data_IF_813662986828
#
_entry.id   IF_813662986828
#
_cell.length_a   1.000
_cell.length_b   1.000
_cell.length_c   1.000
_cell.angle_alpha   90.00
_cell.angle_beta   90.00
_cell.angle_gamma   90.00
#
_symmetry.space_group_name_H-M   'P 1'
#
loop_
_entity.id
_entity.type
_entity.pdbx_description
1 polymer ?
#
# COMPACT_ATOMS: atom_id res chain seq x y z
N UNK A 1 41.43 -28.74 23.64
CA UNK A 1 39.85 -28.48 23.17
C UNK A 1 38.76 -27.18 24.01
N UNK A 2 39.61 -26.69 24.69
CA UNK A 2 38.71 -25.66 25.31
C UNK A 2 38.61 -23.89 24.58
N UNK A 3 39.32 -23.92 23.62
CA UNK A 3 39.77 -22.91 22.51
C UNK A 3 38.60 -22.35 22.01
N UNK A 4 38.39 -23.84 21.26
CA UNK A 4 37.75 -24.09 20.12
C UNK A 4 36.24 -23.20 20.28
N UNK A 5 35.95 -23.97 22.16
CA UNK A 5 34.52 -24.08 21.91
C UNK A 5 33.89 -22.55 22.41
N UNK A 6 35.16 -21.37 22.61
CA UNK A 6 34.82 -19.94 23.21
C UNK A 6 35.15 -19.39 21.99
N UNK A 7 35.28 -19.73 21.12
CA UNK A 7 36.07 -19.03 19.35
C UNK A 7 34.21 -19.25 18.47
N UNK A 8 33.90 -20.02 19.08
CA UNK A 8 32.35 -20.40 18.22
C UNK A 8 31.45 -19.60 18.68
N UNK A 9 31.32 -19.56 20.27
CA UNK A 9 30.37 -18.93 21.18
C UNK A 9 30.95 -17.04 20.57
N UNK A 10 32.10 -16.84 20.29
CA UNK A 10 32.45 -15.29 20.27
C UNK A 10 31.56 -15.02 18.84
N UNK A 11 32.16 -16.35 18.02
CA UNK A 11 31.44 -15.54 16.52
C UNK A 11 30.37 -15.77 16.30
N UNK A 12 29.53 -16.72 17.53
CA UNK A 12 28.09 -16.40 17.21
C UNK A 12 27.37 -15.55 17.89
N UNK A 13 28.48 -14.86 19.10
CA UNK A 13 27.59 -13.13 19.46
C UNK A 13 27.84 -12.39 18.03
N UNK A 14 28.96 -12.58 17.12
CA UNK A 14 29.43 -11.45 16.48
C UNK A 14 28.04 -11.35 15.39
N UNK A 15 28.25 -12.69 14.86
CA UNK A 15 26.40 -12.81 14.04
C UNK A 15 24.90 -12.47 14.47
N UNK A 16 24.87 -12.68 16.02
CA UNK A 16 23.99 -12.41 16.54
C UNK A 16 23.49 -10.50 16.29
N UNK A 17 24.92 -9.82 16.54
CA UNK A 17 25.04 -8.41 16.49
C UNK A 17 24.85 -7.51 15.62
N UNK A 18 25.36 -8.54 14.15
CA UNK A 18 24.77 -8.00 12.78
C UNK A 18 23.78 -8.01 12.82
N UNK A 19 22.48 -8.89 12.96
CA UNK A 19 21.58 -9.00 12.49
C UNK A 19 20.32 -7.79 13.15
N UNK A 20 21.06 -7.19 14.46
CA UNK A 20 20.05 -6.28 14.94
C UNK A 20 20.08 -4.89 14.56
N UNK A 21 21.00 -4.30 13.31
CA UNK A 21 21.57 -3.42 12.61
C UNK A 21 20.86 -3.20 11.31
N UNK A 22 19.69 -4.20 10.98
CA UNK A 22 19.33 -4.72 9.71
C UNK A 22 18.20 -3.91 9.80
N UNK A 23 17.91 -3.24 11.29
CA UNK A 23 16.12 -2.46 11.06
C UNK A 23 16.59 -0.90 10.24
N UNK A 24 16.23 -1.25 8.94
CA UNK A 24 15.83 0.24 8.55
C UNK A 24 15.24 0.98 8.94
N UNK A 25 15.40 2.47 8.87
CA UNK A 25 14.25 3.20 9.03
C UNK A 25 13.43 3.63 7.94
N UNK A 26 12.27 3.18 8.28
CA UNK A 26 11.44 3.30 6.99
C UNK A 26 11.12 4.93 6.88
N UNK A 27 11.68 5.36 6.02
CA UNK A 27 11.26 6.77 5.46
C UNK A 27 9.84 6.74 4.44
N UNK A 28 9.79 5.67 4.17
CA UNK A 28 8.38 5.49 3.17
C UNK A 28 7.33 5.89 3.65
N UNK A 29 6.95 6.08 5.31
CA UNK A 29 5.22 6.32 5.49
C UNK A 29 5.44 7.70 5.45
N UNK A 30 3.86 7.98 5.12
CA UNK A 30 3.15 8.76 5.87
C UNK A 30 3.64 9.67 7.30
N UNK A 31 4.28 10.86 7.32
CA UNK A 31 4.50 11.58 8.31
C UNK A 31 3.34 12.60 8.93
N UNK A 32 3.57 13.39 10.12
CA UNK A 32 3.09 14.80 10.61
C UNK A 32 3.32 15.82 9.88
N UNK A 33 3.05 16.42 9.03
CA UNK A 33 3.53 17.41 8.07
C UNK A 33 3.69 17.21 6.73
N UNK A 34 3.72 15.98 6.74
CA UNK A 34 3.60 15.88 4.60
C UNK A 34 2.62 16.78 3.97
N UNK A 35 2.85 17.23 3.08
CA UNK A 35 2.23 17.35 1.72
C UNK A 35 0.99 16.98 1.38
N UNK A 36 -0.14 17.35 0.52
CA UNK A 36 -1.13 16.22 0.11
C UNK A 36 -0.22 15.56 -0.92
N UNK A 37 0.93 16.03 -2.14
CA UNK A 37 1.25 15.28 -2.93
C UNK A 37 2.34 14.91 -2.25
N UNK A 38 2.99 15.10 -1.22
CA UNK A 38 4.12 14.27 -0.52
C UNK A 38 3.45 12.88 -0.22
N UNK A 39 2.50 12.78 0.66
CA UNK A 39 1.47 12.07 0.82
C UNK A 39 1.01 10.90 -0.14
N UNK A 40 0.66 11.51 -1.01
CA UNK A 40 -0.03 10.57 -2.62
C UNK A 40 1.29 10.30 -2.90
N UNK A 41 2.26 10.97 -3.13
CA UNK A 41 3.81 9.78 -3.99
C UNK A 41 4.24 9.08 -3.34
N UNK A 42 4.43 9.02 -1.62
CA UNK A 42 4.67 7.94 -0.74
C UNK A 42 4.01 6.38 -1.18
N UNK A 43 2.44 6.74 -1.28
CA UNK A 43 1.77 6.08 -1.43
C UNK A 43 1.59 5.16 -2.77
N UNK A 44 2.22 6.39 -4.08
CA UNK A 44 2.33 5.80 -5.68
C UNK A 44 3.53 4.70 -5.18
N UNK A 45 4.61 5.31 -4.38
CA UNK A 45 5.98 4.17 -4.22
C UNK A 45 5.63 2.97 -3.85
N UNK A 46 4.42 2.48 -3.07
CA UNK A 46 4.48 1.44 -2.37
C UNK A 46 3.95 0.83 -4.01
N UNK A 47 2.62 1.83 -4.39
CA UNK A 47 1.66 1.05 -5.63
C UNK A 47 2.41 0.72 -6.68
N UNK A 48 3.83 1.52 -7.02
CA UNK A 48 4.91 1.08 -8.14
C UNK A 48 5.79 -0.41 -7.92
N UNK A 49 5.89 -0.42 -7.17
CA UNK A 49 7.40 -1.25 -6.29
C UNK A 49 5.93 -2.64 -6.44
N UNK A 50 4.60 -2.80 -6.31
CA UNK A 50 3.84 -3.91 -6.62
C UNK A 50 3.81 -4.16 -4.82
N UNK A 51 4.45 -3.50 -3.65
CA UNK A 51 3.53 -3.92 -2.48
C UNK A 51 2.15 -3.38 -2.10
N UNK A 52 1.45 -3.78 -2.76
CA UNK A 52 0.09 -3.43 -2.66
C UNK A 52 -0.87 -3.10 -1.15
N UNK A 53 -0.25 -4.07 -0.78
CA UNK A 53 -0.89 -4.22 0.91
C UNK A 53 -0.62 -2.58 1.86
N UNK A 54 0.90 -2.25 1.96
CA UNK A 54 1.46 -1.00 2.31
C UNK A 54 0.92 -0.13 1.35
N UNK A 55 0.55 -0.26 0.12
CA UNK A 55 0.07 0.80 -0.88
C UNK A 55 -1.33 1.33 -0.83
N UNK A 56 -2.46 -0.09 -0.05
CA UNK A 56 -3.74 0.30 0.65
C UNK A 56 -3.74 1.22 1.41
N UNK A 57 -2.74 0.74 2.20
CA UNK A 57 -2.92 1.06 3.88
C UNK A 57 -2.22 2.78 3.76
N UNK A 58 -1.31 3.47 2.78
CA UNK A 58 -0.77 4.54 2.75
C UNK A 58 -2.21 5.64 2.05
N UNK A 59 -3.07 4.47 0.62
CA UNK A 59 -3.77 5.60 0.24
C UNK A 59 -4.97 5.37 1.07
N UNK A 60 -5.18 4.78 1.93
CA UNK A 60 -6.23 5.21 2.93
C UNK A 60 -6.15 6.64 3.91
N UNK A 61 -5.25 6.38 4.10
CA UNK A 61 -4.37 7.88 5.17
C UNK A 61 -4.72 8.64 4.34
N UNK A 62 -4.05 8.74 2.79
CA UNK A 62 -4.28 9.60 1.97
C UNK A 62 -5.25 10.10 1.70
N UNK A 63 -6.74 9.26 1.08
CA UNK A 63 -8.32 9.69 1.55
C UNK A 63 -8.74 10.28 1.97
N UNK A 64 -8.13 9.64 3.66
CA UNK A 64 -8.68 10.36 4.52
C UNK A 64 -8.48 11.75 5.18
N UNK A 65 -6.85 12.31 4.56
CA UNK A 65 -6.53 13.88 4.39
C UNK A 65 -6.70 14.72 3.88
N UNK A 66 -6.83 13.86 2.46
CA UNK A 66 -7.28 14.52 1.11
C UNK A 66 -8.54 14.56 0.37
N UNK A 67 -9.38 14.50 1.26
CA UNK A 67 -11.29 14.73 0.67
C UNK A 67 -10.77 15.84 0.26
N UNK A 68 -11.72 15.72 -0.82
CA UNK A 68 -12.53 17.08 -1.91
C UNK A 68 -11.20 17.50 -2.57
N UNK A 69 -9.90 16.82 -2.35
CA UNK A 69 -9.19 17.47 -3.67
C UNK A 69 -8.70 16.42 -4.59
N UNK A 70 -8.16 17.02 -5.53
CA UNK A 70 -7.76 15.89 -6.88
C UNK A 70 -6.57 14.96 -6.13
N UNK A 71 -6.25 15.36 -4.88
CA UNK A 71 -5.21 13.98 -4.54
C UNK A 71 -5.80 12.78 -3.84
N UNK A 72 -7.14 13.14 -2.98
CA UNK A 72 -8.08 12.61 -2.86
C UNK A 72 -8.87 11.63 -3.54
N UNK A 73 -9.27 12.34 -4.90
CA UNK A 73 -10.02 11.61 -6.19
C UNK A 73 -9.09 10.63 -6.31
N UNK A 74 -7.81 11.47 -7.10
CA UNK A 74 -6.98 9.91 -7.54
C UNK A 74 -6.19 8.56 -6.19
N UNK A 75 -5.82 9.14 -5.10
CA UNK A 75 -6.11 8.21 -4.14
C UNK A 75 -7.34 7.27 -4.21
N UNK A 76 -8.52 7.37 -4.13
CA UNK A 76 -9.40 6.76 -4.23
C UNK A 76 -10.13 5.68 -4.91
N UNK A 77 -8.80 6.02 -6.60
CA UNK A 77 -9.14 5.15 -7.44
C UNK A 77 -8.14 4.06 -7.03
N UNK A 78 -6.68 4.97 -6.68
CA UNK A 78 -5.33 3.74 -6.06
C UNK A 78 -5.55 2.73 -5.21
N UNK A 79 -6.52 3.43 -4.19
CA UNK A 79 -6.99 2.06 -3.20
C UNK A 79 -7.37 1.00 -4.17
N UNK A 80 -8.96 1.45 -4.71
CA UNK A 80 -9.22 0.61 -5.38
C UNK A 80 -8.07 -1.05 -5.98
N UNK A 81 -7.70 0.42 -6.76
CA UNK A 81 -6.28 -0.72 -7.67
C UNK A 81 -5.50 -1.43 -6.40
N UNK A 82 -5.24 -1.03 -5.69
CA UNK A 82 -3.98 -1.29 -4.72
C UNK A 82 -4.89 -2.94 -3.89
N UNK A 83 -5.97 -3.03 -3.71
CA UNK A 83 -6.73 -3.71 -3.32
C UNK A 83 -7.11 -4.78 -3.87
N UNK A 84 -7.49 -4.28 -5.59
CA UNK A 84 -7.46 -5.29 -6.65
C UNK A 84 -6.42 -5.96 -7.07
N UNK A 85 -4.84 -5.76 -7.25
CA UNK A 85 -3.62 -6.12 -7.67
C UNK A 85 -3.63 -6.71 -6.14
N UNK A 86 -3.72 -6.90 -4.74
CA UNK A 86 -3.74 -7.64 -3.94
C UNK A 86 -4.21 -8.63 -3.97
N UNK A 87 -5.45 -8.94 -5.18
CA UNK A 87 -6.05 -10.12 -4.97
C UNK A 87 -7.38 -10.11 -3.61
N UNK A 88 -7.69 -8.62 -3.20
CA UNK A 88 -8.97 -8.37 -2.01
C UNK A 88 -10.19 -7.59 -3.19
N UNK A 89 -10.96 -8.52 -3.59
CA UNK A 89 -11.24 -8.16 -4.71
C UNK A 89 -12.83 -7.70 -4.28
N UNK A 90 -13.09 -7.88 -3.33
CA UNK A 90 -14.58 -7.05 -2.56
C UNK A 90 -13.71 -6.00 -1.59
N UNK A 91 -12.72 -5.56 -1.58
CA UNK A 91 -12.56 -4.14 -0.86
C UNK A 91 -12.61 -3.86 -1.87
N UNK A 92 -11.84 -3.92 -3.01
CA UNK A 92 -11.51 -3.22 -4.46
C UNK A 92 -13.16 -2.68 -5.03
N UNK A 93 -13.85 -3.68 -5.42
CA UNK A 93 -15.34 -3.10 -5.74
C UNK A 93 -15.82 -2.37 -4.94
N UNK A 94 -15.79 -2.38 -3.50
CA UNK A 94 -16.40 -1.33 -2.61
C UNK A 94 -15.68 -0.18 -3.00
N UNK A 95 -14.36 -0.16 -2.72
CA UNK A 95 -13.49 1.50 -2.93
C UNK A 95 -13.94 1.99 -4.72
N UNK A 96 -14.09 1.03 -5.57
CA UNK A 96 -14.67 1.54 -7.21
C UNK A 96 -15.93 1.92 -7.10
N UNK A 97 -16.69 1.15 -6.36
CA UNK A 97 -18.33 1.98 -6.49
C UNK A 97 -18.44 3.02 -5.45
N UNK A 98 -17.33 3.20 -4.36
CA UNK A 98 -17.04 4.61 -3.79
C UNK A 98 -16.95 5.46 -4.03
N UNK A 99 -15.73 5.29 -5.37
CA UNK A 99 -15.02 6.49 -6.39
C UNK A 99 -16.21 6.86 -7.66
N UNK A 100 -16.72 5.78 -8.14
CA UNK A 100 -17.65 6.00 -8.95
C UNK A 100 -19.33 7.26 -8.53
N UNK A 101 -19.29 6.75 -7.20
CA UNK A 101 -20.60 7.45 -6.39
C UNK A 101 -19.95 8.94 -6.25
N UNK A 102 -18.85 9.14 -5.94
CA UNK A 102 -18.10 10.56 -5.29
C UNK A 102 -17.75 11.29 -6.39
N UNK A 103 -17.44 10.78 -7.63
CA UNK A 103 -17.17 11.24 -8.82
C UNK A 103 -17.72 11.01 -10.18
N UNK A 104 -18.73 11.78 -10.02
CA UNK A 104 -19.67 11.20 -11.04
C UNK A 104 -19.90 11.63 -12.71
N UNK A 105 -18.19 12.96 -12.80
CA UNK A 105 -17.96 13.77 -13.78
C UNK A 105 -16.54 13.31 -14.11
N UNK A 106 -15.59 12.24 -13.62
CA UNK A 106 -14.00 12.50 -13.46
C UNK A 106 -14.10 10.96 -15.14
N UNK A 107 -12.74 11.21 -15.72
CA UNK A 107 -12.64 10.66 -17.42
C UNK A 107 -12.41 9.65 -16.62
N UNK A 108 -12.13 8.76 -15.71
CA UNK A 108 -11.78 7.43 -15.35
C UNK A 108 -13.09 6.57 -14.38
N UNK A 109 -14.31 7.42 -14.75
CA UNK A 109 -15.40 6.68 -14.26
C UNK A 109 -15.66 5.22 -14.83
N UNK A 110 -16.39 5.56 -15.81
CA UNK A 110 -15.89 4.13 -17.16
C UNK A 110 -14.95 3.14 -16.50
N UNK A 111 -13.90 3.37 -16.56
CA UNK A 111 -12.69 2.13 -16.19
C UNK A 111 -13.39 1.97 -15.12
N UNK A 112 -13.16 2.37 -13.73
CA UNK A 112 -13.68 1.95 -12.47
C UNK A 112 -15.11 1.38 -12.15
N UNK A 113 -15.66 1.96 -12.73
CA UNK A 113 -17.46 0.09 -13.26
C UNK A 113 -16.47 -0.56 -13.94
N UNK A 114 -15.94 -0.34 -14.85
CA UNK A 114 -15.38 -1.82 -15.32
C UNK A 114 -15.08 -2.83 -14.43
N UNK A 115 -13.94 -2.38 -13.57
CA UNK A 115 -13.08 -2.43 -12.43
C UNK A 115 -13.91 -3.59 -11.68
N UNK A 116 -14.65 -2.62 -10.67
CA UNK A 116 -15.68 -3.12 -9.92
C UNK A 116 -16.67 -4.21 -10.56
N UNK A 117 -17.17 -4.38 -12.01
CA UNK A 117 -17.87 -5.24 -12.25
C UNK A 117 -16.88 -6.88 -12.43
N UNK A 118 -15.43 -6.29 -12.76
CA UNK A 118 -14.66 -7.30 -12.83
C UNK A 118 -14.06 -8.18 -11.66
N UNK A 119 -14.13 -7.28 -10.42
CA UNK A 119 -13.60 -7.65 -9.25
C UNK A 119 -15.05 -8.48 -8.86
N UNK A 120 -16.14 -8.44 -9.16
CA UNK A 120 -16.92 -9.99 -8.94
C UNK A 120 -17.24 -10.53 -9.90
N UNK A 121 -16.70 -10.52 -10.76
CA UNK A 121 -16.48 -11.30 -11.66
C UNK A 121 -14.97 -12.75 -11.51
N UNK A 122 -14.19 -11.67 -10.82
CA UNK A 122 -13.13 -12.79 -9.88
C UNK A 122 -13.67 -13.37 -8.71
N UNK A 123 -14.83 -13.13 -8.06
CA UNK A 123 -15.26 -13.99 -6.88
C UNK A 123 -15.95 -14.67 -7.14
N UNK A 124 -16.72 -14.83 -8.35
CA UNK A 124 -17.57 -15.48 -8.92
C UNK A 124 -17.54 -17.26 -8.71
N UNK A 125 -17.70 -18.04 -7.94
CA UNK A 125 -17.22 -19.76 -8.36
C UNK A 125 -17.53 -20.12 -9.70
N UNK A 126 -16.60 -21.02 -9.76
CA UNK A 126 -15.85 -21.82 -11.17
C UNK A 126 -16.87 -23.11 -11.23
#
# INVERSE_FOLDING_TARGET
>A
MHKLSTLTFKFSCLLLALFVFASCKNSDLIQRGDSLEVAFNKAMAFYEKGDYTEASEAFETVVQIARGTEYGQDAQFYLAESYYNDGRYLLAASEYERFISLFPRVERRQEAQFKEAYCYYKLSPR
#
